data_IF_117445681043
#
_entry.id   IF_117445681043
#
_cell.length_a   1.000
_cell.length_b   1.000
_cell.length_c   1.000
_cell.angle_alpha   90.00
_cell.angle_beta   90.00
_cell.angle_gamma   90.00
#
_symmetry.space_group_name_H-M   'P 1'
#
loop_
_entity.id
_entity.type
_entity.pdbx_description
1 polymer ?
#
# COMPACT_ATOMS: atom_id res chain seq x y z
N UNK A 1 14.98 15.20 11.07
CA UNK A 1 14.06 15.75 11.11
C UNK A 1 13.54 15.94 12.36
N UNK A 2 13.07 17.22 11.94
CA UNK A 2 12.39 18.20 13.43
C UNK A 2 11.74 17.64 13.75
N UNK A 3 11.64 17.56 15.34
CA UNK A 3 10.75 16.84 16.14
C UNK A 3 9.40 17.33 16.00
N UNK A 4 9.07 18.71 15.66
CA UNK A 4 7.54 19.32 15.52
C UNK A 4 6.47 18.54 14.15
N UNK A 5 7.11 17.59 13.80
CA UNK A 5 6.17 16.94 12.99
C UNK A 5 5.41 15.91 13.52
N UNK A 6 5.83 15.47 14.88
CA UNK A 6 4.83 14.37 15.51
C UNK A 6 3.57 14.94 16.76
N UNK A 7 4.45 15.97 16.73
CA UNK A 7 3.14 17.31 18.03
C UNK A 7 1.52 17.38 17.60
N UNK A 8 1.32 16.32 16.47
CA UNK A 8 -0.36 16.40 15.47
C UNK A 8 -1.01 15.37 15.94
N UNK A 9 0.15 14.32 15.45
CA UNK A 9 -0.53 13.03 16.34
C UNK A 9 -0.87 12.36 17.73
N UNK A 10 -1.93 12.16 17.96
CA UNK A 10 -2.20 11.28 19.29
C UNK A 10 -1.75 10.00 19.76
N UNK A 11 -1.03 9.24 20.67
CA UNK A 11 -0.73 8.49 21.11
C UNK A 11 -1.27 7.02 20.33
N UNK A 12 -2.77 7.24 20.36
CA UNK A 12 -3.37 6.40 19.27
C UNK A 12 -3.18 5.77 18.25
N UNK A 13 -2.64 6.34 17.42
CA UNK A 13 -2.20 6.46 15.70
C UNK A 13 -0.53 5.38 15.45
N UNK A 14 0.04 5.18 17.02
CA UNK A 14 1.21 4.47 17.03
C UNK A 14 0.73 3.06 17.18
N UNK A 15 1.73 2.36 16.30
CA UNK A 15 1.68 0.89 16.62
C UNK A 15 2.18 0.37 17.86
N UNK A 16 2.25 -0.80 17.93
CA UNK A 16 2.89 -1.84 19.38
C UNK A 16 4.41 -1.25 19.25
N UNK A 17 5.01 -0.61 18.22
CA UNK A 17 6.57 -0.47 17.70
C UNK A 17 6.83 0.97 17.77
N UNK A 18 5.97 2.00 18.27
CA UNK A 18 5.80 3.24 18.35
C UNK A 18 6.35 3.89 16.93
N UNK A 19 5.68 3.03 15.70
CA UNK A 19 5.83 3.60 14.35
C UNK A 19 4.20 4.24 13.96
N UNK A 20 4.11 4.98 13.22
CA UNK A 20 2.81 5.87 12.93
C UNK A 20 2.35 4.66 12.10
N UNK A 21 0.80 4.78 12.39
CA UNK A 21 0.22 3.94 11.70
C UNK A 21 -0.90 4.38 9.63
N UNK A 22 0.05 3.24 8.83
CA UNK A 22 -0.46 3.70 7.58
C UNK A 22 -1.22 4.58 7.67
N UNK A 23 -1.24 5.90 6.48
CA UNK A 23 -2.04 6.46 6.51
C UNK A 23 -3.86 5.48 5.13
N UNK A 24 -5.21 5.52 6.28
CA UNK A 24 -6.16 4.85 5.22
C UNK A 24 -6.44 4.97 4.00
N UNK A 25 -6.18 6.21 3.40
CA UNK A 25 -5.67 6.39 1.85
C UNK A 25 -5.17 5.28 0.98
N UNK A 26 -3.91 4.56 1.69
CA UNK A 26 -2.91 4.15 0.87
C UNK A 26 -3.47 2.51 0.99
N UNK A 27 -4.11 1.99 2.13
CA UNK A 27 -5.06 0.68 1.94
C UNK A 27 -6.21 0.95 1.25
N UNK A 28 -6.71 2.05 0.63
CA UNK A 28 -7.70 2.10 -0.69
C UNK A 28 -7.13 1.82 -1.67
N UNK A 29 -5.93 2.56 -2.25
CA UNK A 29 -5.17 2.64 -3.53
C UNK A 29 -4.87 1.43 -3.32
N UNK A 30 -4.17 0.30 -2.64
CA UNK A 30 -3.89 -0.72 -2.60
C UNK A 30 -4.96 -1.59 -3.01
N UNK A 31 -5.94 -1.51 -2.30
CA UNK A 31 -6.79 -2.26 -3.01
C UNK A 31 -7.61 -2.42 -4.11
N UNK A 32 -7.57 -0.89 -4.67
CA UNK A 32 -7.87 -0.62 -6.00
C UNK A 32 -7.33 -0.98 -7.02
N UNK A 33 -5.74 -1.41 -7.07
CA UNK A 33 -4.40 -1.99 -7.42
C UNK A 33 -4.85 -3.18 -7.73
N UNK A 34 -5.62 -4.00 -6.34
CA UNK A 34 -5.75 -5.26 -6.22
C UNK A 34 -6.97 -5.82 -6.81
N UNK A 35 -7.97 -5.09 -7.25
CA UNK A 35 -9.11 -5.54 -7.79
C UNK A 35 -9.43 -6.55 -8.72
N UNK A 36 -8.14 -6.70 -9.67
CA UNK A 36 -8.24 -7.85 -10.16
C UNK A 36 -7.86 -8.98 -9.42
N UNK A 37 -6.99 -9.29 -8.62
CA UNK A 37 -7.06 -10.20 -7.94
C UNK A 37 -8.13 -10.66 -6.58
N UNK A 38 -9.02 -9.77 -6.64
CA UNK A 38 -10.04 -9.80 -5.79
C UNK A 38 -11.39 -10.31 -6.72
N UNK A 39 -11.63 -10.14 -7.99
CA UNK A 39 -12.03 -10.23 -9.11
C UNK A 39 -11.67 -12.45 -9.45
N UNK A 40 -10.23 -12.57 -9.51
CA UNK A 40 -9.45 -13.85 -9.49
C UNK A 40 -10.31 -14.97 -8.46
N UNK A 41 -9.99 -14.44 -7.19
CA UNK A 41 -10.23 -14.93 -6.20
C UNK A 41 -12.05 -15.48 -6.23
N UNK A 42 -12.78 -14.50 -6.24
CA UNK A 42 -13.90 -15.01 -6.46
C UNK A 42 -14.39 -15.90 -7.54
N UNK A 43 -13.52 -15.52 -9.14
CA UNK A 43 -14.06 -16.48 -10.24
C UNK A 43 -13.32 -17.77 -9.39
N UNK A 44 -12.46 -18.45 -8.97
CA UNK A 44 -11.40 -19.44 -8.39
C UNK A 44 -12.64 -20.13 -7.69
N UNK A 45 -13.10 -19.33 -6.19
CA UNK A 45 -14.14 -19.47 -5.45
C UNK A 45 -14.97 -20.48 -5.78
N UNK A 46 -15.58 -19.92 -7.19
CA UNK A 46 -16.95 -20.06 -8.06
C UNK A 46 -16.66 -21.41 -8.58
N UNK A 47 -16.27 -22.24 -8.29
CA UNK A 47 -15.59 -23.73 -9.42
C UNK A 47 -17.07 -24.14 -10.11
N UNK A 48 -18.35 -23.23 -9.91
CA UNK A 48 -18.97 -23.96 -11.23
C UNK A 48 -19.13 -22.99 -12.35
N UNK A 49 -18.79 -22.11 -12.50
CA UNK A 49 -18.44 -20.92 -13.31
C UNK A 49 -17.14 -20.09 -13.09
N UNK A 50 -16.25 -20.39 -13.28
CA UNK A 50 -14.69 -20.01 -12.96
C UNK A 50 -14.85 -18.86 -14.43
N UNK A 51 -15.31 -18.80 -15.74
CA UNK A 51 -14.82 -18.27 -16.59
C UNK A 51 -15.86 -17.10 -16.76
N UNK A 52 -17.08 -17.15 -16.42
CA UNK A 52 -18.02 -16.64 -16.17
C UNK A 52 -18.10 -15.06 -15.76
N UNK A 53 -17.61 -15.41 -14.69
CA UNK A 53 -17.76 -14.13 -13.40
C UNK A 53 -16.22 -13.25 -13.82
N UNK A 54 -15.13 -14.22 -15.02
CA UNK A 54 -14.05 -13.12 -15.63
C UNK A 54 -14.84 -12.16 -16.71
N UNK A 55 -14.93 -12.78 -17.52
CA UNK A 55 -16.19 -12.65 -18.69
C UNK A 55 -17.12 -11.75 -18.34
N UNK A 56 -17.76 -11.18 -17.86
CA UNK A 56 -18.88 -10.76 -17.19
C UNK A 56 -18.05 -8.97 -16.74
N UNK A 57 -16.90 -9.28 -15.99
CA UNK A 57 -16.11 -7.88 -15.98
C UNK A 57 -15.08 -7.37 -16.69
N UNK A 58 -14.55 -8.33 -17.27
CA UNK A 58 -13.24 -8.69 -18.37
C UNK A 58 -13.84 -9.53 -19.36
N UNK A 59 -14.65 -8.54 -20.76
CA UNK A 59 -15.03 -9.22 -21.60
C UNK A 59 -13.86 -9.90 -22.69
N UNK A 60 -12.48 -9.67 -22.43
CA UNK A 60 -11.06 -10.21 -23.21
C UNK A 60 -10.37 -10.66 -21.90
N UNK A 61 -10.06 -12.01 -21.96
CA UNK A 61 -8.96 -12.83 -21.37
C UNK A 61 -7.74 -11.83 -20.93
N UNK A 62 -7.34 -11.26 -22.14
CA UNK A 62 -5.95 -10.62 -21.96
C UNK A 62 -5.89 -9.35 -21.56
N UNK A 63 -7.11 -8.61 -21.51
CA UNK A 63 -6.75 -7.66 -20.07
C UNK A 63 -6.99 -8.15 -18.74
N UNK A 64 -8.06 -9.09 -18.28
CA UNK A 64 -7.51 -9.65 -17.20
C UNK A 64 -6.21 -9.71 -16.69
N UNK A 65 -5.55 -10.63 -17.37
CA UNK A 65 -4.32 -11.17 -17.41
C UNK A 65 -2.96 -10.02 -17.12
N UNK A 66 -3.53 -8.54 -18.15
CA UNK A 66 -2.87 -7.46 -18.01
C UNK A 66 -2.74 -6.75 -16.98
N UNK A 67 -4.37 -7.03 -16.33
CA UNK A 67 -5.00 -6.15 -14.87
C UNK A 67 -4.19 -7.11 -13.67
N UNK A 68 -3.89 -8.48 -13.68
CA UNK A 68 -3.41 -9.41 -12.65
C UNK A 68 -1.88 -9.06 -12.67
N UNK A 69 -1.00 -8.74 -13.63
CA UNK A 69 0.33 -8.70 -13.76
C UNK A 69 0.59 -7.28 -13.56
N UNK A 70 -0.38 -6.19 -13.70
CA UNK A 70 -0.44 -4.83 -12.95
C UNK A 70 -0.56 -4.54 -11.25
N UNK A 71 -1.49 -6.10 -10.89
CA UNK A 71 -1.36 -6.23 -9.62
C UNK A 71 -0.45 -7.02 -8.77
N UNK A 72 0.56 -7.70 -9.37
CA UNK A 72 1.38 -8.40 -8.85
C UNK A 72 2.48 -6.99 -8.03
N UNK A 73 2.65 -6.00 -8.54
CA UNK A 73 2.93 -4.77 -8.09
C UNK A 73 2.78 -4.68 -7.04
N UNK A 74 0.99 -3.88 -6.96
CA UNK A 74 0.07 -4.18 -5.34
C UNK A 74 0.78 -4.98 -4.68
N UNK A 75 0.46 -6.32 -4.97
CA UNK A 75 0.79 -7.50 -3.99
C UNK A 75 1.95 -7.47 -3.36
N UNK A 76 2.91 -6.80 -3.82
CA UNK A 76 4.66 -7.29 -3.64
C UNK A 76 4.54 -5.88 -2.60
N UNK A 77 3.51 -4.61 -2.32
CA UNK A 77 3.73 -3.59 -1.94
C UNK A 77 3.25 -4.26 -0.43
N UNK A 78 1.71 -5.02 -0.67
CA UNK A 78 0.92 -5.34 0.80
C UNK A 78 2.12 -6.41 1.33
N UNK A 79 3.21 -7.45 0.47
CA UNK A 79 4.19 -8.15 1.22
C UNK A 79 5.19 -7.28 1.97
N UNK A 80 5.55 -6.44 1.14
CA UNK A 80 6.41 -5.48 1.74
C UNK A 80 6.09 -4.50 3.16
N UNK A 81 4.68 -4.46 3.25
CA UNK A 81 3.78 -3.81 4.38
C UNK A 81 3.51 -5.03 5.41
N UNK A 82 3.75 -6.24 5.06
CA UNK A 82 2.89 -7.48 5.92
C UNK A 82 4.57 -7.81 6.54
N UNK A 83 5.94 -7.52 5.62
CA UNK A 83 7.00 -7.74 5.86
C UNK A 83 8.02 -6.65 7.40
N UNK A 84 7.18 -5.81 7.33
CA UNK A 84 7.75 -4.42 8.44
C UNK A 84 7.47 -4.67 9.78
N UNK A 85 8.70 -5.55 10.15
CA UNK A 85 9.00 -5.98 11.42
C UNK A 85 10.51 -5.60 11.74
N UNK A 86 10.59 -5.64 13.26
CA UNK A 86 11.79 -4.91 14.00
C UNK A 86 12.62 -6.40 13.44
N UNK A 87 13.97 -6.09 13.28
CA UNK A 87 14.54 -6.85 12.36
C UNK A 87 14.51 -7.39 10.78
N UNK A 88 13.88 -6.90 10.44
CA UNK A 88 13.59 -7.32 8.86
C UNK A 88 14.74 -7.17 7.76
N UNK A 89 15.09 -7.84 6.61
CA UNK A 89 16.11 -8.17 6.01
C UNK A 89 16.61 -6.44 5.38
N UNK A 90 17.54 -5.87 4.96
CA UNK A 90 17.93 -4.83 4.38
C UNK A 90 17.84 -4.56 3.46
N UNK A 91 17.06 -5.75 2.63
CA UNK A 91 16.44 -5.50 0.82
C UNK A 91 14.99 -4.82 1.23
N UNK A 92 14.48 -5.55 2.49
CA UNK A 92 12.45 -5.00 2.98
C UNK A 92 12.98 -3.57 3.05
N UNK A 93 13.84 -2.98 3.70
CA UNK A 93 14.06 -1.93 4.32
C UNK A 93 14.27 -0.92 3.11
N UNK A 94 14.92 -0.86 1.89
CA UNK A 94 15.64 -0.79 0.65
C UNK A 94 14.19 -0.91 -0.43
N UNK A 95 13.47 -1.42 -0.18
CA UNK A 95 12.15 -1.83 -0.87
C UNK A 95 11.07 -0.86 -0.40
N UNK A 96 10.98 -0.57 1.33
CA UNK A 96 10.46 0.31 1.94
C UNK A 96 10.32 1.67 1.82
N UNK A 97 11.94 2.25 1.31
CA UNK A 97 12.00 3.58 1.15
C UNK A 97 11.48 3.74 -0.53
N UNK A 98 11.50 2.95 -1.39
CA UNK A 98 10.71 2.68 -2.85
C UNK A 98 9.09 2.58 -2.53
N UNK A 99 8.64 2.49 -1.65
CA UNK A 99 7.10 1.80 -1.97
C UNK A 99 6.34 3.02 -2.56
N UNK A 100 6.64 4.38 -1.95
CA UNK A 100 5.69 5.06 -3.10
C UNK A 100 6.32 5.06 -4.56
N UNK A 101 7.04 4.98 -5.04
CA UNK A 101 7.62 4.84 -6.46
C UNK A 101 6.61 3.64 -6.87
N UNK A 102 6.85 2.60 -6.11
CA UNK A 102 6.08 0.96 -6.88
C UNK A 102 4.64 1.53 -6.46
N UNK A 103 4.34 2.02 -5.42
CA UNK A 103 2.73 2.11 -5.98
C UNK A 103 2.28 2.98 -7.29
N UNK A 104 3.09 4.02 -7.15
CA UNK A 104 2.66 4.89 -8.63
C UNK A 104 3.16 4.18 -9.77
N UNK A 105 4.48 3.33 -9.68
CA UNK A 105 4.55 2.39 -10.52
C UNK A 105 3.32 1.43 -11.43
N UNK A 106 2.59 0.88 -9.87
CA UNK A 106 1.73 0.26 -10.42
C UNK A 106 0.48 0.64 -11.10
N UNK A 107 0.13 1.59 -10.21
CA UNK A 107 -1.15 3.08 -10.91
C UNK A 107 -1.07 3.26 -12.10
N UNK A 108 0.30 3.58 -12.57
CA UNK A 108 0.34 3.91 -13.94
C UNK A 108 0.50 3.21 -14.55
N UNK A 109 0.85 1.77 -14.94
CA UNK A 109 0.72 0.48 -15.45
C UNK A 109 -0.58 0.00 -15.69
N UNK A 110 -1.47 0.58 -14.19
CA UNK A 110 -2.66 -0.65 -14.22
C UNK A 110 -3.42 0.62 -15.07
N UNK A 111 -3.52 2.02 -15.04
CA UNK A 111 -3.88 2.82 -16.50
C UNK A 111 -3.41 2.84 -17.72
N UNK A 112 -2.33 1.86 -17.48
CA UNK A 112 -1.97 2.54 -19.07
C UNK A 112 -2.83 0.83 -20.00
N UNK A 113 -2.43 -0.21 -19.13
CA UNK A 113 -3.84 -1.44 -19.81
C UNK A 113 -5.37 -0.35 -19.65
N UNK A 114 -5.83 -0.22 -18.68
CA UNK A 114 -7.46 0.22 -18.86
C UNK A 114 -7.04 0.91 -20.47
N UNK A 115 -6.12 2.41 -20.71
CA UNK A 115 -6.23 3.06 -21.84
C UNK A 115 -6.13 2.28 -23.02
N UNK A 116 -4.76 0.95 -22.79
CA UNK A 116 -5.11 0.25 -24.17
C UNK A 116 -5.86 -0.73 -24.26
N UNK A 117 -6.53 -1.18 -23.63
CA UNK A 117 -8.13 -2.00 -23.46
C UNK A 117 -9.06 -1.02 -23.87
N UNK A 118 -9.17 0.26 -23.85
CA UNK A 118 -9.71 1.32 -24.63
C UNK A 118 -9.81 1.25 -26.31
N UNK A 119 -8.01 1.94 -26.55
CA UNK A 119 -8.14 2.00 -27.83
C UNK A 119 -7.99 0.55 -28.40
N UNK A 120 -7.58 0.04 -28.38
CA UNK A 120 -7.54 -1.29 -28.75
C UNK A 120 -8.87 -2.08 -29.07
N UNK A 121 -9.24 -2.61 -28.06
CA UNK A 121 -10.50 -3.29 -28.14
C UNK A 121 -11.86 -2.44 -28.03
N UNK A 122 -12.11 -1.45 -27.79
CA UNK A 122 -12.92 -0.07 -27.69
C UNK A 122 -14.06 -1.46 -26.71
N UNK A 123 -13.27 -1.51 -25.30
CA UNK A 123 -14.29 -2.74 -24.34
C UNK A 123 -14.92 -2.04 -23.75
N UNK A 124 -14.86 -0.07 -23.50
CA UNK A 124 -15.41 0.75 -22.52
C UNK A 124 -15.81 1.61 -23.11
N UNK A 125 -16.56 2.08 -22.20
CA UNK A 125 -16.62 3.34 -22.84
C UNK A 125 -16.16 4.47 -22.51
N UNK A 126 -16.38 5.25 -23.63
CA UNK A 126 -15.15 7.12 -23.26
C UNK A 126 -15.78 7.95 -21.38
N UNK A 127 -16.76 7.55 -20.78
CA UNK A 127 -17.13 8.12 -19.26
C UNK A 127 -16.15 7.36 -18.76
N UNK A 128 -16.43 5.75 -18.43
CA UNK A 128 -15.49 4.91 -17.99
C UNK A 128 -14.37 5.41 -17.87
N UNK A 129 -13.33 5.53 -18.98
CA UNK A 129 -11.90 5.34 -18.50
C UNK A 129 -11.70 6.99 -18.17
N UNK A 130 -12.81 7.96 -18.84
CA UNK A 130 -12.22 9.60 -18.00
C UNK A 130 -12.52 9.59 -16.48
N UNK A 131 -13.50 8.58 -15.97
CA UNK A 131 -13.44 8.42 -14.86
C UNK A 131 -12.48 7.95 -13.76
N UNK A 132 -11.88 6.66 -14.06
CA UNK A 132 -10.17 6.16 -14.20
C UNK A 132 -9.44 6.72 -14.26
N UNK A 133 -9.16 7.32 -15.53
CA UNK A 133 -8.43 8.29 -15.14
C UNK A 133 -8.19 9.40 -13.89
N UNK A 134 -9.67 9.86 -14.09
CA UNK A 134 -9.83 10.86 -12.61
C UNK A 134 -9.50 10.39 -11.53
N UNK A 135 -9.80 8.64 -11.04
CA UNK A 135 -8.85 8.22 -10.00
C UNK A 135 -7.83 8.06 -10.37
N UNK A 136 -7.62 7.20 -10.54
CA UNK A 136 -5.78 7.15 -10.73
C UNK A 136 -4.89 8.68 -10.57
N UNK A 137 -4.74 9.41 -11.17
CA UNK A 137 -4.65 10.97 -10.59
C UNK A 137 -4.73 11.25 -9.75
N UNK A 138 -5.80 11.11 -8.56
CA UNK A 138 -6.61 11.45 -7.73
C UNK A 138 -5.66 11.10 -6.89
N UNK A 139 -5.63 9.67 -6.99
CA UNK A 139 -4.49 8.56 -5.95
C UNK A 139 -3.60 9.01 -6.19
N UNK A 140 -2.31 9.20 -7.25
CA UNK A 140 -1.15 9.57 -7.13
C UNK A 140 -0.76 10.91 -6.57
N UNK A 141 -1.99 12.09 -6.82
CA UNK A 141 -1.56 13.44 -6.42
C UNK A 141 -1.83 12.95 -4.82
N UNK A 142 -2.83 12.04 -3.92
CA UNK A 142 -2.65 11.84 -2.55
C UNK A 142 -1.60 11.23 -2.26
N UNK A 143 -1.11 10.17 -2.88
CA UNK A 143 0.22 9.84 -2.90
C UNK A 143 1.30 10.86 -2.44
N UNK A 144 1.94 11.64 -3.52
CA UNK A 144 2.50 12.78 -3.58
C UNK A 144 2.76 13.77 -2.55
N UNK A 145 1.55 14.36 -2.52
CA UNK A 145 0.64 15.61 -1.30
C UNK A 145 1.01 14.62 0.08
N UNK A 146 0.91 13.79 0.34
CA UNK A 146 0.20 12.96 1.83
C UNK A 146 1.90 13.18 2.49
N UNK A 147 1.78 14.03 3.57
CA UNK A 147 3.18 14.21 4.23
C UNK A 147 3.05 12.95 5.24
N UNK A 148 2.20 12.81 5.71
CA UNK A 148 1.72 11.40 6.43
C UNK A 148 2.67 10.27 6.20
N UNK A 149 2.61 10.19 4.85
CA UNK A 149 2.99 8.83 3.95
C UNK A 149 4.43 9.01 3.96
N UNK A 150 4.89 10.21 3.68
CA UNK A 150 6.64 10.43 3.64
C UNK A 150 7.05 10.60 5.09
N UNK A 151 6.15 10.42 6.21
CA UNK A 151 6.75 10.09 7.15
C UNK A 151 6.62 8.85 7.57
N UNK A 152 5.67 7.78 7.78
CA UNK A 152 5.97 6.79 7.69
C UNK A 152 6.93 5.49 6.80
N UNK A 153 7.02 6.32 5.56
CA UNK A 153 8.50 5.64 4.54
C UNK A 153 9.40 5.82 5.34
N UNK A 154 10.09 7.09 6.02
CA UNK A 154 10.69 7.10 6.69
C UNK A 154 11.39 6.80 7.76
N UNK A 155 10.12 6.42 8.81
CA UNK A 155 10.00 5.27 9.58
C UNK A 155 10.22 3.93 9.49
N UNK A 156 11.46 3.20 10.07
CA UNK A 156 11.15 1.95 9.89
C UNK A 156 11.10 1.22 11.20
N UNK A 157 10.72 0.26 12.24
CA UNK A 157 10.47 -0.17 13.29
C UNK A 157 11.76 -0.68 13.93
N UNK A 158 12.46 0.01 14.45
CA UNK A 158 13.47 -0.18 15.26
C UNK A 158 13.53 -1.20 16.49
N UNK A 159 14.01 -1.75 17.31
CA UNK A 159 13.88 -1.94 18.79
C UNK A 159 14.57 -1.05 19.41
N UNK A 160 13.07 -0.75 19.98
CA UNK A 160 13.18 -0.20 21.22
C UNK A 160 14.18 -0.39 22.43
N UNK A 161 15.06 0.54 22.45
CA UNK A 161 16.49 0.14 24.10
C UNK A 161 15.11 -0.20 24.78
N UNK A 162 15.76 -1.15 25.75
CA UNK A 162 15.19 -1.56 27.10
C UNK A 162 16.38 -0.68 28.14
N UNK A 163 16.82 0.22 27.78
CA UNK A 163 17.47 0.57 28.60
C UNK A 163 17.21 1.47 29.42
N UNK A 164 16.26 2.49 29.18
CA UNK A 164 15.30 3.59 30.15
C UNK A 164 14.33 3.31 31.34
N UNK A 165 13.63 2.34 31.30
CA UNK A 165 13.19 1.95 32.16
C UNK A 165 13.90 1.43 33.55
N UNK A 166 15.07 0.65 33.40
CA UNK A 166 15.60 0.52 34.36
C UNK A 166 16.24 1.61 35.13
N UNK A 167 17.06 2.28 34.21
CA UNK A 167 17.98 3.86 34.78
C UNK A 167 17.06 4.08 36.03
N UNK A 168 15.85 4.89 35.76
CA UNK A 168 14.90 5.50 36.51
C UNK A 168 14.39 4.52 37.68
N UNK A 169 14.28 2.98 37.75
CA UNK A 169 13.97 2.19 38.59
C UNK A 169 15.92 2.34 39.79
N UNK A 170 17.04 2.35 39.34
CA UNK A 170 17.78 2.33 39.87
C UNK A 170 18.27 3.49 40.87
N UNK A 171 17.86 4.83 40.20
CA UNK A 171 17.98 6.24 40.83
C UNK A 171 17.04 6.20 42.04
N UNK A 172 15.60 5.60 41.89
CA UNK A 172 14.84 5.93 42.99
C UNK A 172 15.05 4.70 43.89
N UNK A 173 15.87 3.60 43.81
CA UNK A 173 16.40 2.58 45.04
C UNK A 173 17.66 3.21 45.76
N UNK A 174 18.08 4.33 45.38
CA UNK A 174 19.79 4.72 45.73
C UNK A 174 19.28 5.61 46.44
N UNK A 175 18.07 7.30 46.67
CA UNK A 175 17.87 7.72 47.71
C UNK A 175 17.20 7.10 48.68
N UNK A 176 17.03 5.66 48.88
CA UNK A 176 16.28 5.56 50.51
C UNK A 176 17.41 4.50 50.72
N UNK A 177 18.60 4.70 51.25
CA UNK A 177 18.93 4.41 52.19
C UNK A 177 20.07 5.32 52.61
#
# INVERSE_FOLDING_TARGET
>A
MSANNYAKFSPKHFDSFDCLTLAPGIYFILLFVLRAYIIWIMSVTNMRDNVGFIQWVYPQTALFYLNLASGVIGLFVVLILSLRRPKAPTWVRTCWQKCKTLLILALVFDLTIGVLGYLIWQLQSLVWIIMHCLLVISAITYILRSKRFTINIAEFPEVLPENNTRKHRKTKGLEID
#
